data_IF_611260030667
#
_entry.id   IF_611260030667
#
_cell.length_a   1.000
_cell.length_b   1.000
_cell.length_c   1.000
_cell.angle_alpha   90.00
_cell.angle_beta   90.00
_cell.angle_gamma   90.00
#
_symmetry.space_group_name_H-M   'P 1'
#
loop_
_entity.id
_entity.type
_entity.pdbx_description
1 polymer ?
#
# COMPACT_ATOMS: atom_id res chain seq x y z
N UNK A 1 -46.65 -16.98 -32.98
CA UNK A 1 -45.63 -16.18 -32.76
C UNK A 1 -45.01 -16.14 -31.45
N UNK A 2 -43.90 -16.88 -31.80
CA UNK A 2 -42.83 -16.38 -30.70
C UNK A 2 -42.27 -15.24 -31.21
N UNK A 3 -42.18 -13.78 -30.07
CA UNK A 3 -41.76 -12.77 -30.22
C UNK A 3 -40.20 -13.39 -29.88
N UNK A 4 -39.05 -13.27 -30.23
CA UNK A 4 -38.14 -13.13 -30.44
C UNK A 4 -37.69 -11.45 -29.89
N UNK A 5 -37.30 -11.80 -28.02
CA UNK A 5 -36.47 -10.81 -27.70
C UNK A 5 -35.51 -10.12 -28.43
N UNK A 6 -35.73 -9.18 -29.08
CA UNK A 6 -34.63 -8.56 -29.76
C UNK A 6 -33.83 -7.80 -28.43
N UNK A 7 -32.26 -8.74 -28.09
CA UNK A 7 -31.41 -8.33 -26.75
C UNK A 7 -30.69 -6.78 -27.43
N UNK A 8 -30.93 -5.83 -27.05
CA UNK A 8 -30.54 -4.66 -26.89
C UNK A 8 -28.75 -4.74 -27.43
N UNK A 9 -28.81 -4.88 -29.13
CA UNK A 9 -27.59 -5.26 -29.56
C UNK A 9 -26.39 -3.88 -29.41
N UNK A 10 -25.75 -3.70 -28.49
CA UNK A 10 -24.86 -2.74 -28.99
C UNK A 10 -24.30 -2.45 -30.02
N UNK A 11 -24.17 -1.59 -30.60
CA UNK A 11 -24.15 -1.21 -32.12
C UNK A 11 -22.47 -1.63 -32.62
N UNK A 12 -21.51 -1.36 -31.72
CA UNK A 12 -19.88 -1.41 -31.78
C UNK A 12 -19.91 -3.23 -30.68
N UNK A 13 -18.71 -4.26 -31.08
CA UNK A 13 -18.40 -5.48 -30.58
C UNK A 13 -17.78 -4.65 -29.19
N UNK A 14 -17.20 -5.72 -28.67
CA UNK A 14 -16.80 -4.92 -26.81
C UNK A 14 -15.45 -4.12 -26.89
N UNK A 15 -14.40 -4.76 -27.80
CA UNK A 15 -12.84 -4.97 -27.94
C UNK A 15 -12.95 -2.69 -28.25
N UNK A 16 -13.83 -2.94 -29.44
CA UNK A 16 -14.05 -1.32 -29.71
C UNK A 16 -14.34 -0.33 -28.88
N UNK A 17 -15.32 -0.65 -28.39
CA UNK A 17 -15.94 -0.07 -27.09
C UNK A 17 -14.53 0.63 -26.33
N UNK A 18 -14.28 -0.86 -25.69
CA UNK A 18 -13.26 -0.74 -24.73
C UNK A 18 -11.84 0.33 -25.46
N UNK A 19 -11.50 0.10 -26.67
CA UNK A 19 -10.13 1.08 -27.19
C UNK A 19 -10.80 2.53 -27.78
N UNK A 20 -11.61 2.28 -28.05
CA UNK A 20 -12.77 4.49 -28.50
C UNK A 20 -12.36 4.90 -26.67
N UNK A 21 -12.96 4.10 -25.90
CA UNK A 21 -12.87 4.58 -24.52
C UNK A 21 -11.57 4.49 -23.66
N UNK A 22 -10.67 3.91 -23.86
CA UNK A 22 -9.18 4.24 -23.42
C UNK A 22 -8.76 4.97 -24.19
N UNK A 23 -8.70 5.36 -25.75
CA UNK A 23 -8.40 6.56 -26.14
C UNK A 23 -8.69 7.97 -26.13
N UNK A 24 -10.03 8.17 -25.72
CA UNK A 24 -10.91 9.17 -25.14
C UNK A 24 -10.21 9.44 -23.83
N UNK A 25 -10.78 8.68 -22.58
CA UNK A 25 -10.28 8.87 -21.39
C UNK A 25 -8.22 9.38 -21.44
N UNK A 26 -7.48 8.49 -22.07
CA UNK A 26 -5.75 9.06 -22.05
C UNK A 26 -5.92 10.00 -22.72
N UNK A 27 -6.47 10.58 -23.67
CA UNK A 27 -6.82 11.78 -24.37
C UNK A 27 -6.87 13.09 -22.91
N UNK A 28 -8.08 13.07 -22.66
CA UNK A 28 -8.63 13.44 -21.42
C UNK A 28 -7.44 13.61 -20.14
N UNK A 29 -7.02 12.41 -20.08
CA UNK A 29 -5.90 12.91 -18.88
C UNK A 29 -4.54 13.18 -19.08
N UNK A 30 -4.09 13.21 -20.87
CA UNK A 30 -3.32 13.75 -21.24
C UNK A 30 -3.39 15.35 -21.12
N UNK A 31 -4.23 15.55 -21.49
CA UNK A 31 -5.18 17.72 -21.40
C UNK A 31 -5.18 17.96 -20.05
N UNK A 32 -5.23 16.96 -18.95
CA UNK A 32 -5.26 17.34 -18.10
C UNK A 32 -4.30 17.72 -17.21
N UNK A 33 -2.99 17.89 -17.84
CA UNK A 33 -1.67 17.72 -16.53
C UNK A 33 -1.65 18.32 -15.09
N UNK A 34 -2.47 19.27 -14.76
CA UNK A 34 -2.44 19.41 -13.30
C UNK A 34 -2.69 18.36 -12.44
N UNK A 35 -3.84 17.91 -12.43
CA UNK A 35 -3.43 16.40 -11.72
C UNK A 35 -2.55 15.42 -11.62
N UNK A 36 -1.85 15.01 -12.71
CA UNK A 36 -0.87 14.06 -12.52
C UNK A 36 0.11 15.01 -12.07
N UNK A 37 0.46 16.18 -11.97
CA UNK A 37 1.55 17.32 -11.58
C UNK A 37 1.64 17.23 -10.60
N UNK A 38 0.23 17.37 -9.96
CA UNK A 38 -0.15 17.90 -8.30
C UNK A 38 0.79 16.03 -7.64
N UNK A 39 -0.08 15.31 -7.83
CA UNK A 39 0.14 14.00 -7.68
C UNK A 39 1.66 13.75 -7.27
N UNK A 40 2.69 14.06 -8.86
CA UNK A 40 3.74 13.82 -8.56
C UNK A 40 4.54 14.61 -7.83
N UNK A 41 4.47 15.77 -8.09
CA UNK A 41 4.81 16.94 -6.92
C UNK A 41 4.58 16.55 -5.33
N UNK A 42 3.72 15.76 -4.85
CA UNK A 42 3.03 15.37 -3.50
C UNK A 42 3.88 14.57 -3.21
N UNK A 43 3.74 13.05 -4.43
CA UNK A 43 4.49 12.13 -4.16
C UNK A 43 6.33 12.16 -3.96
N UNK A 44 6.67 13.09 -4.65
CA UNK A 44 8.18 13.51 -4.61
C UNK A 44 8.60 14.23 -3.40
N UNK A 45 8.11 15.35 -2.97
CA UNK A 45 7.89 15.68 -1.94
C UNK A 45 7.57 15.11 -0.63
N UNK A 46 6.99 14.30 -0.82
CA UNK A 46 6.51 13.14 0.61
C UNK A 46 8.13 12.50 0.56
N UNK A 47 7.96 11.65 -0.57
CA UNK A 47 9.20 10.92 -0.98
C UNK A 47 10.95 11.58 0.02
N UNK A 48 11.13 12.90 -0.39
CA UNK A 48 11.85 13.64 -0.19
C UNK A 48 11.83 13.90 1.37
N UNK A 49 10.86 14.27 2.06
CA UNK A 49 10.62 14.29 3.60
C UNK A 49 11.41 13.25 4.32
N UNK A 50 10.46 12.22 3.54
CA UNK A 50 11.03 10.46 4.64
C UNK A 50 12.12 10.41 4.33
N UNK A 51 13.00 10.56 2.66
CA UNK A 51 14.27 10.49 2.50
C UNK A 51 15.22 11.13 3.50
N UNK A 52 15.13 12.53 3.81
CA UNK A 52 16.02 13.20 4.65
C UNK A 52 15.75 13.14 6.05
N UNK A 53 14.37 12.89 6.73
CA UNK A 53 14.00 12.69 8.09
C UNK A 53 14.94 11.62 8.32
N UNK A 54 14.78 10.42 8.06
CA UNK A 54 15.57 8.84 8.41
C UNK A 54 16.61 8.61 7.87
N UNK A 55 17.39 8.79 8.72
CA UNK A 55 18.62 8.24 8.76
C UNK A 55 18.83 7.08 9.04
N UNK A 56 18.90 5.68 8.09
CA UNK A 56 18.78 4.65 8.91
C UNK A 56 19.80 3.74 9.32
N UNK A 57 20.26 4.06 10.89
CA UNK A 57 21.37 3.46 11.49
C UNK A 57 21.05 2.09 11.70
N UNK A 58 21.75 1.16 11.61
CA UNK A 58 21.55 -0.42 12.75
C UNK A 58 21.19 -0.14 13.82
N UNK A 59 21.11 0.72 14.45
CA UNK A 59 20.98 0.39 15.75
C UNK A 59 19.31 0.21 16.03
N UNK A 60 18.88 -0.09 17.54
CA UNK A 60 18.03 -0.75 18.25
C UNK A 60 16.97 0.43 17.66
N UNK A 61 17.38 1.91 17.60
CA UNK A 61 16.40 3.15 17.12
C UNK A 61 16.59 3.29 16.13
N UNK A 62 17.04 2.85 14.96
CA UNK A 62 16.79 3.15 13.74
C UNK A 62 16.25 2.03 13.37
N UNK A 63 15.79 0.47 13.79
CA UNK A 63 14.58 -0.27 13.45
C UNK A 63 13.36 0.21 13.79
N UNK A 64 13.37 0.86 14.70
CA UNK A 64 11.92 1.72 14.78
C UNK A 64 11.77 2.78 14.11
N UNK A 65 12.98 3.68 13.96
CA UNK A 65 12.51 4.62 12.65
C UNK A 65 12.10 4.17 10.77
N UNK A 66 13.10 3.04 11.22
CA UNK A 66 12.23 1.96 9.81
C UNK A 66 11.24 1.61 9.52
N UNK A 67 10.40 0.69 10.81
CA UNK A 67 8.93 0.58 10.81
C UNK A 67 8.03 1.88 10.55
N UNK A 68 8.32 2.68 11.27
CA UNK A 68 7.59 4.21 11.16
C UNK A 68 7.82 4.68 9.65
N UNK A 69 8.96 4.56 8.90
CA UNK A 69 9.13 5.01 7.48
C UNK A 69 8.76 3.44 6.91
N UNK A 70 8.64 2.92 6.85
CA UNK A 70 7.71 1.66 6.24
C UNK A 70 6.72 1.89 6.14
N UNK A 71 5.93 1.82 7.08
CA UNK A 71 4.52 2.13 7.93
C UNK A 71 3.57 3.61 7.05
N UNK A 72 4.57 4.63 7.24
CA UNK A 72 3.82 5.89 6.26
C UNK A 72 4.37 5.51 4.98
N UNK A 73 4.88 5.42 4.15
CA UNK A 73 5.70 5.04 3.06
C UNK A 73 4.32 4.47 2.33
N UNK A 74 3.74 3.27 3.02
CA UNK A 74 3.03 2.52 2.45
C UNK A 74 1.70 2.84 2.44
N UNK A 75 1.20 3.82 3.22
CA UNK A 75 0.08 4.41 3.53
C UNK A 75 -0.17 5.65 2.63
N UNK A 76 0.82 6.34 2.44
CA UNK A 76 0.88 7.42 1.81
C UNK A 76 0.28 7.10 -0.12
N UNK A 77 0.74 5.70 -0.20
CA UNK A 77 0.51 5.46 -1.90
C UNK A 77 -1.73 5.26 -1.66
N UNK A 78 -1.94 5.04 -0.52
CA UNK A 78 -3.56 4.67 -0.72
C UNK A 78 -4.07 6.44 -0.40
N UNK A 79 -3.67 7.19 0.29
CA UNK A 79 -4.14 8.60 0.63
C UNK A 79 -3.74 9.22 -0.39
N UNK A 80 -2.47 9.55 -1.46
CA UNK A 80 -2.20 10.01 -2.89
C UNK A 80 -3.17 9.21 -4.00
N UNK A 81 -3.68 8.11 -3.60
CA UNK A 81 -5.28 8.23 -4.47
C UNK A 81 -5.96 8.67 -4.47
N UNK A 82 -6.67 8.90 -2.89
CA UNK A 82 -7.94 9.63 -2.83
C UNK A 82 -8.75 10.89 -3.46
N UNK A 83 -6.78 11.40 -4.35
CA UNK A 83 -7.01 12.65 -5.44
C UNK A 83 -7.75 12.25 -6.59
N UNK A 84 -8.26 10.81 -6.81
CA UNK A 84 -8.53 10.69 -7.60
C UNK A 84 -10.45 10.66 -7.89
N UNK A 85 -10.79 10.59 -6.49
CA UNK A 85 -12.59 10.37 -6.09
C UNK A 85 -13.42 11.56 -6.64
N UNK A 86 -12.70 12.86 -6.61
CA UNK A 86 -13.87 14.17 -7.08
C UNK A 86 -13.62 13.80 -9.08
N UNK A 87 -12.73 13.60 -9.68
CA UNK A 87 -12.71 13.36 -11.24
C UNK A 87 -13.71 12.11 -11.44
N UNK A 88 -13.62 11.20 -10.39
CA UNK A 88 -14.54 9.63 -11.18
C UNK A 88 -16.25 9.99 -10.48
N UNK A 89 -16.09 10.72 -9.64
CA UNK A 89 -17.64 11.80 -9.19
C UNK A 89 -18.27 12.29 -10.72
N UNK A 90 -17.52 13.14 -10.74
CA UNK A 90 -17.66 14.05 -12.25
C UNK A 90 -17.86 13.09 -13.27
N UNK A 91 -17.04 11.87 -13.66
CA UNK A 91 -17.48 11.17 -14.78
C UNK A 91 -18.26 10.30 -14.32
N UNK A 92 -18.68 9.78 -13.38
CA UNK A 92 -19.45 8.73 -13.46
C UNK A 92 -20.76 9.64 -13.51
N UNK A 93 -21.56 10.59 -13.54
CA UNK A 93 -22.52 11.13 -14.54
C UNK A 93 -22.69 11.18 -15.85
N UNK A 94 -21.32 11.54 -16.70
CA UNK A 94 -21.50 11.49 -18.07
C UNK A 94 -21.66 9.90 -18.46
N UNK A 95 -20.76 9.33 -17.62
CA UNK A 95 -20.90 7.57 -18.05
C UNK A 95 -22.48 7.08 -17.81
N UNK A 96 -23.08 7.64 -16.29
CA UNK A 96 -24.56 7.16 -16.52
C UNK A 96 -25.31 7.60 -17.36
N UNK A 97 -25.45 8.98 -17.98
CA UNK A 97 -26.25 9.44 -19.29
C UNK A 97 -25.73 8.76 -20.58
N UNK A 98 -24.78 8.52 -20.68
CA UNK A 98 -23.89 7.40 -21.84
C UNK A 98 -24.78 5.97 -22.45
N UNK A 99 -24.72 5.45 -21.13
CA UNK A 99 -24.79 4.16 -20.39
C UNK A 99 -26.66 4.19 -20.68
N UNK A 100 -27.31 5.38 -20.19
CA UNK A 100 -28.88 5.33 -20.47
C UNK A 100 -29.17 5.37 -21.93
N UNK A 101 -28.32 5.30 -22.80
CA UNK A 101 -28.69 5.74 -24.45
C UNK A 101 -28.18 4.73 -24.67
N UNK A 102 -27.63 3.31 -24.04
CA UNK A 102 -27.16 2.26 -24.93
C UNK A 102 -25.91 2.30 -25.32
N UNK A 103 -24.83 3.47 -25.48
CA UNK A 103 -24.17 4.10 -26.30
C UNK A 103 -22.77 2.94 -25.99
N UNK A 104 -22.54 2.30 -24.70
CA UNK A 104 -21.49 1.00 -25.30
C UNK A 104 -21.77 0.38 -23.53
N UNK A 105 -20.74 -0.74 -23.53
CA UNK A 105 -21.61 -1.85 -22.35
C UNK A 105 -20.30 -1.11 -20.87
N UNK A 106 -21.01 -1.23 -19.64
CA UNK A 106 -20.29 -0.76 -18.37
C UNK A 106 -19.04 -2.05 -18.04
N UNK A 107 -19.14 -2.97 -18.96
CA UNK A 107 -17.30 -3.54 -18.18
C UNK A 107 -16.41 -3.00 -19.55
N UNK A 108 -17.00 -2.15 -20.66
CA UNK A 108 -15.79 -1.79 -21.30
C UNK A 108 -15.33 -0.42 -21.00
N UNK A 109 -16.13 0.30 -20.26
CA UNK A 109 -15.48 1.32 -19.37
C UNK A 109 -15.39 1.30 -18.22
N UNK A 110 -15.36 -0.05 -17.07
CA UNK A 110 -14.27 0.30 -16.12
C UNK A 110 -13.20 -0.79 -16.50
N UNK A 111 -13.34 -1.50 -18.09
CA UNK A 111 -12.10 -2.30 -18.17
C UNK A 111 -10.76 -0.50 -18.92
N UNK A 112 -11.68 0.23 -19.68
CA UNK A 112 -10.62 1.22 -19.98
C UNK A 112 -10.33 2.16 -18.67
N UNK A 113 -10.98 2.36 -17.84
CA UNK A 113 -10.51 3.31 -16.90
C UNK A 113 -9.31 2.75 -16.12
N UNK A 114 -9.57 1.19 -16.27
CA UNK A 114 -8.29 0.33 -15.33
C UNK A 114 -7.05 0.45 -15.86
N UNK A 115 -7.17 0.23 -17.29
CA UNK A 115 -6.09 0.76 -18.42
C UNK A 115 -5.40 1.81 -18.56
N UNK A 116 -6.33 3.65 -18.13
CA UNK A 116 -5.94 4.24 -18.42
C UNK A 116 -5.22 4.99 -16.78
N UNK A 117 -5.45 4.31 -16.09
CA UNK A 117 -4.87 4.78 -14.67
C UNK A 117 -3.78 3.96 -14.22
N UNK A 118 -3.16 3.00 -14.96
CA UNK A 118 -1.73 2.04 -15.12
C UNK A 118 -0.81 3.03 -15.42
N UNK A 119 -0.20 3.87 -16.61
CA UNK A 119 0.81 4.13 -16.21
C UNK A 119 1.25 5.03 -15.86
N UNK A 120 0.09 6.42 -15.67
CA UNK A 120 0.75 8.02 -14.48
C UNK A 120 1.00 6.82 -13.27
N UNK A 121 -0.12 5.60 -12.61
CA UNK A 121 0.59 4.93 -11.22
C UNK A 121 2.07 4.29 -11.57
N UNK A 122 2.74 4.21 -12.33
CA UNK A 122 3.59 3.31 -12.88
C UNK A 122 5.14 4.69 -12.90
N UNK A 123 4.28 5.51 -13.13
CA UNK A 123 5.99 6.56 -13.35
C UNK A 123 5.48 7.39 -11.50
N UNK A 124 4.33 7.45 -10.89
CA UNK A 124 4.41 7.96 -9.88
C UNK A 124 5.15 6.62 -8.80
N UNK A 125 5.12 5.31 -8.88
CA UNK A 125 5.73 4.52 -8.16
C UNK A 125 7.45 4.39 -8.73
N UNK A 126 7.98 4.63 -9.38
CA UNK A 126 8.99 5.02 -10.40
C UNK A 126 9.88 5.60 -9.38
N UNK A 127 9.01 7.13 -9.54
CA UNK A 127 9.67 8.29 -8.92
C UNK A 127 9.83 7.94 -7.26
N UNK A 128 8.46 7.11 -6.61
CA UNK A 128 8.68 7.54 -5.23
C UNK A 128 9.78 6.75 -4.74
N UNK A 129 9.55 5.39 -5.35
CA UNK A 129 10.71 4.09 -5.14
C UNK A 129 12.35 4.58 -5.34
N UNK A 130 12.69 5.43 -6.31
CA UNK A 130 13.98 6.28 -6.82
C UNK A 130 14.31 6.86 -5.23
N UNK A 131 13.55 8.12 -4.91
CA UNK A 131 13.63 8.89 -4.26
C UNK A 131 14.02 8.35 -2.61
N UNK A 132 13.11 7.23 -2.46
CA UNK A 132 13.16 6.93 -1.09
C UNK A 132 14.12 5.51 -1.09
N UNK A 133 14.55 5.06 -1.95
CA UNK A 133 15.26 3.58 -1.61
C UNK A 133 16.75 3.96 -1.33
N UNK A 134 17.34 4.63 -2.34
CA UNK A 134 18.75 5.25 -2.42
C UNK A 134 18.58 6.35 -1.36
N UNK A 135 17.61 7.14 -1.07
CA UNK A 135 17.56 8.51 -0.14
C UNK A 135 18.11 8.02 1.30
N UNK A 136 16.95 7.22 1.43
CA UNK A 136 17.07 6.36 3.07
C UNK A 136 18.16 5.12 3.38
N UNK A 137 18.24 4.89 1.93
CA UNK A 137 19.22 3.63 2.20
C UNK A 137 18.96 2.12 2.61
N UNK A 138 17.67 1.88 1.72
CA UNK A 138 17.50 0.20 1.87
C UNK A 138 18.08 -0.78 1.70
N UNK A 139 17.91 -2.04 2.14
CA UNK A 139 18.70 -3.23 2.08
C UNK A 139 18.02 -3.96 0.86
N UNK A 140 19.25 -4.52 0.32
CA UNK A 140 18.71 -5.75 -0.87
C UNK A 140 19.17 -5.48 -1.83
N UNK A 141 19.74 -4.59 -2.18
CA UNK A 141 20.23 -4.38 -3.70
C UNK A 141 19.67 -4.19 -4.96
N UNK A 142 19.36 -4.58 -6.31
CA UNK A 142 19.21 -4.72 -7.15
C UNK A 142 17.83 -5.15 -6.63
N UNK A 143 17.73 -6.40 -6.25
CA UNK A 143 16.42 -7.59 -6.41
C UNK A 143 15.79 -6.70 -5.28
N UNK A 144 16.20 -6.37 -4.04
CA UNK A 144 15.44 -5.77 -2.95
C UNK A 144 14.70 -4.08 -3.36
N UNK A 145 15.40 -3.54 -4.36
CA UNK A 145 15.24 -2.18 -5.07
C UNK A 145 13.82 -2.95 -5.92
N UNK A 146 13.97 -3.49 -7.29
CA UNK A 146 13.10 -4.26 -8.02
C UNK A 146 11.53 -4.84 -7.17
N UNK A 147 11.97 -5.40 -6.01
CA UNK A 147 10.64 -5.79 -5.24
C UNK A 147 9.92 -4.72 -4.61
N UNK A 148 10.58 -3.81 -3.85
CA UNK A 148 10.20 -2.70 -3.48
C UNK A 148 9.27 -1.52 -4.52
N UNK A 149 10.04 -1.59 -6.07
CA UNK A 149 8.93 -0.70 -6.61
C UNK A 149 7.72 -1.61 -7.34
N UNK A 150 8.28 -2.71 -7.27
CA UNK A 150 6.80 -3.29 -7.87
C UNK A 150 5.53 -3.58 -6.33
N UNK A 151 6.06 -4.04 -5.39
CA UNK A 151 4.54 -3.15 -4.04
C UNK A 151 4.56 -2.08 -3.90
N UNK A 152 4.74 -1.32 -4.25
CA UNK A 152 4.64 0.60 -4.14
C UNK A 152 3.41 0.79 -5.57
N UNK A 153 3.99 -0.55 -6.56
CA UNK A 153 3.12 -0.39 -8.10
C UNK A 153 1.60 -0.79 -7.33
N UNK A 154 2.03 -1.71 -7.14
CA UNK A 154 0.95 -2.84 -6.66
C UNK A 154 -0.36 -2.30 -5.49
N UNK A 155 0.92 -1.29 -4.26
CA UNK A 155 -0.48 -0.42 -3.55
C UNK A 155 -0.66 0.75 -3.92
N UNK A 156 0.01 1.32 -4.71
CA UNK A 156 -1.22 2.51 -6.15
C UNK A 156 -1.99 1.67 -6.86
N UNK A 157 -1.88 0.56 -7.11
CA UNK A 157 -3.06 -0.19 -8.13
C UNK A 157 -4.47 -0.56 -6.94
N UNK A 158 -3.84 -0.70 -5.75
CA UNK A 158 -4.50 -1.64 -4.82
C UNK A 158 -5.57 0.00 -4.44
N UNK A 159 -5.28 1.30 -4.01
CA UNK A 159 -5.55 2.34 -3.70
C UNK A 159 -6.24 3.20 -4.72
N UNK A 160 -5.46 3.08 -6.07
CA UNK A 160 -6.14 3.23 -6.88
C UNK A 160 -7.90 2.37 -7.34
N UNK A 161 -7.63 1.34 -7.27
CA UNK A 161 -8.84 0.67 -7.28
C UNK A 161 -10.25 0.73 -5.92
N UNK A 162 -9.25 0.87 -4.81
CA UNK A 162 -9.96 0.97 -3.60
C UNK A 162 -10.99 2.63 -3.95
N UNK A 163 -10.38 3.32 -4.27
CA UNK A 163 -11.25 4.89 -4.50
C UNK A 163 -11.77 4.49 -5.40
N UNK A 164 -12.18 4.04 -6.52
CA UNK A 164 -13.00 3.98 -7.89
C UNK A 164 -13.75 3.15 -6.99
N UNK A 165 -13.93 2.08 -6.76
CA UNK A 165 -14.72 1.35 -6.10
C UNK A 165 -15.61 2.34 -5.39
N UNK A 166 -15.61 3.00 -4.53
CA UNK A 166 -15.83 4.10 -3.21
C UNK A 166 -16.43 5.33 -4.28
N UNK A 167 -16.22 5.56 -5.42
CA UNK A 167 -16.69 6.39 -5.91
C UNK A 167 -18.00 6.03 -6.92
N UNK A 168 -17.82 4.87 -6.86
CA UNK A 168 -19.09 3.85 -7.13
C UNK A 168 -20.45 3.77 -5.89
N UNK A 169 -19.90 3.74 -5.05
CA UNK A 169 -20.83 3.61 -3.98
C UNK A 169 -21.26 4.87 -3.34
N UNK A 170 -20.16 6.19 -3.17
CA UNK A 170 -21.00 7.07 -2.81
C UNK A 170 -20.97 8.35 -3.19
N UNK A 171 -22.30 8.72 -3.31
CA UNK A 171 -22.91 10.42 -4.08
C UNK A 171 -22.14 11.65 -4.20
N UNK A 172 -21.80 12.16 -2.93
CA UNK A 172 -20.82 13.05 -2.38
C UNK A 172 -19.80 13.02 -2.11
N UNK A 173 -18.65 13.95 -3.19
CA UNK A 173 -17.27 13.89 -2.70
C UNK A 173 -16.69 14.14 -1.08
N UNK A 174 -17.64 14.73 -0.41
CA UNK A 174 -17.30 15.21 1.16
C UNK A 174 -17.36 13.98 1.87
N UNK A 175 -18.45 13.28 1.93
CA UNK A 175 -18.35 12.06 2.51
C UNK A 175 -17.41 10.70 2.08
N UNK A 176 -17.38 11.10 0.34
CA UNK A 176 -16.60 10.29 0.13
C UNK A 176 -14.73 10.12 0.85
N UNK A 177 -14.42 11.20 0.68
CA UNK A 177 -12.87 11.72 1.71
C UNK A 177 -13.16 11.44 2.40
N UNK A 178 -13.95 11.97 3.33
CA UNK A 178 -14.07 11.15 5.28
C UNK A 178 -14.13 9.65 5.20
N UNK A 179 -15.21 8.93 4.33
CA UNK A 179 -15.15 7.45 4.57
C UNK A 179 -13.68 7.05 4.07
N UNK A 180 -12.91 7.80 2.99
CA UNK A 180 -11.70 7.14 2.31
C UNK A 180 -10.40 7.41 3.53
N UNK A 181 -10.22 8.20 4.24
CA UNK A 181 -9.57 9.24 4.96
C UNK A 181 -9.41 8.04 6.59
N UNK A 182 -11.09 8.13 6.82
CA UNK A 182 -11.10 6.98 8.21
C UNK A 182 -10.66 5.75 8.24
N UNK A 183 -11.26 5.25 7.11
CA UNK A 183 -11.06 3.73 6.12
C UNK A 183 -9.70 3.26 6.24
N UNK A 184 -8.87 4.12 5.60
CA UNK A 184 -7.18 3.67 6.05
C UNK A 184 -6.89 4.55 7.11
N UNK A 185 -7.33 5.44 7.83
CA UNK A 185 -6.40 5.15 8.84
C UNK A 185 -6.36 4.17 10.16
N UNK A 186 -8.15 3.56 9.50
CA UNK A 186 -8.28 2.46 11.09
C UNK A 186 -7.64 1.16 10.40
N UNK A 187 -7.40 1.21 8.84
CA UNK A 187 -6.34 0.21 8.10
C UNK A 187 -4.89 0.29 8.33
N UNK A 188 -4.27 1.20 8.45
CA UNK A 188 -3.16 1.73 9.17
C UNK A 188 -2.70 1.27 10.88
N UNK A 189 -3.92 1.34 11.70
CA UNK A 189 -3.93 0.46 12.96
C UNK A 189 -3.88 -0.30 13.26
N UNK A 190 -4.78 -1.39 12.33
CA UNK A 190 -4.52 -2.66 12.02
C UNK A 190 -3.48 -3.54 10.99
N UNK A 191 -2.74 -3.10 11.07
CA UNK A 191 -1.45 -2.95 9.91
C UNK A 191 -0.52 -3.82 10.37
N UNK A 192 -0.46 -4.04 11.56
CA UNK A 192 0.83 -4.60 12.59
C UNK A 192 1.85 -3.30 12.94
N UNK A 193 1.65 -1.80 12.39
CA UNK A 193 2.93 -1.20 12.75
C UNK A 193 2.01 -0.89 14.18
N UNK A 194 0.95 -0.59 14.73
CA UNK A 194 0.48 -0.01 15.58
C UNK A 194 0.28 -0.88 16.77
N UNK A 195 -0.68 -1.99 16.17
CA UNK A 195 -0.99 -3.34 17.09
C UNK A 195 -0.41 -4.37 16.60
N UNK A 196 0.50 -4.95 16.92
CA UNK A 196 0.92 -6.38 16.72
C UNK A 196 -0.59 -7.43 16.76
N UNK A 197 -0.14 -8.20 15.56
CA UNK A 197 -0.83 -9.28 15.67
C UNK A 197 -1.63 -9.90 16.73
N UNK A 198 -0.25 -10.72 17.27
CA UNK A 198 -1.32 -11.42 18.88
C UNK A 198 -1.48 -10.39 19.76
N UNK A 199 -1.58 -9.19 19.54
CA UNK A 199 -2.35 -8.21 20.50
C UNK A 199 -3.60 -7.77 20.29
N UNK A 200 -4.38 -8.37 18.88
CA UNK A 200 -5.49 -8.11 18.39
C UNK A 200 -6.57 -9.10 19.03
N UNK A 201 -7.49 -8.88 19.53
CA UNK A 201 -8.57 -10.03 19.86
C UNK A 201 -9.16 -10.30 19.16
N UNK A 202 -9.58 -11.82 19.33
CA UNK A 202 -9.90 -12.79 18.05
C UNK A 202 -11.13 -12.40 17.86
N UNK A 203 -12.19 -11.60 18.34
CA UNK A 203 -13.04 -10.59 17.60
C UNK A 203 -13.11 -9.46 16.49
N UNK A 204 -11.96 -8.92 16.55
CA UNK A 204 -11.18 -7.53 15.66
C UNK A 204 -10.06 -7.97 14.61
N UNK A 205 -9.98 -9.49 15.15
CA UNK A 205 -8.80 -10.17 13.90
C UNK A 205 -9.03 -10.19 12.36
N UNK A 206 -10.04 -10.14 12.04
CA UNK A 206 -10.53 -10.39 10.58
C UNK A 206 -10.56 -8.72 10.20
N UNK A 207 -10.29 -7.59 10.74
CA UNK A 207 -10.30 -6.03 10.28
C UNK A 207 -8.69 -6.29 9.86
N UNK A 208 -7.84 -6.51 10.43
CA UNK A 208 -6.57 -6.75 10.15
C UNK A 208 -6.37 -7.43 9.15
N UNK A 209 -7.13 -8.59 8.84
CA UNK A 209 -6.77 -9.72 7.12
C UNK A 209 -7.76 -8.54 6.22
N UNK A 210 -8.53 -7.80 6.66
CA UNK A 210 -9.22 -6.96 5.42
C UNK A 210 -8.44 -5.58 5.49
N UNK A 211 -7.33 -5.25 6.40
CA UNK A 211 -6.64 -4.09 6.07
C UNK A 211 -5.51 -4.33 4.53
N UNK A 212 -6.15 -3.13 3.73
CA UNK A 212 -5.43 -2.70 2.99
C UNK A 212 -3.41 -2.73 2.54
N UNK A 213 -3.53 -2.07 3.78
CA UNK A 213 -1.92 -1.70 4.19
C UNK A 213 -1.39 -2.78 4.71
N UNK A 214 -1.77 -3.70 5.39
CA UNK A 214 -1.23 -5.17 5.81
C UNK A 214 -0.12 -5.33 5.17
N UNK A 215 -0.57 -6.02 4.27
CA UNK A 215 0.18 -6.70 2.75
C UNK A 215 1.18 -6.23 2.80
N UNK A 216 0.98 -4.81 2.13
CA UNK A 216 2.46 -3.95 1.74
C UNK A 216 3.59 -3.99 3.15
N UNK A 217 2.69 -3.48 3.66
CA UNK A 217 3.34 -3.13 5.26
C UNK A 217 4.21 -4.57 5.63
N UNK A 218 3.95 -5.56 5.52
CA UNK A 218 4.84 -6.97 5.64
C UNK A 218 5.13 -7.53 4.42
N UNK A 219 5.28 -7.33 3.54
CA UNK A 219 5.63 -7.46 2.57
C UNK A 219 6.97 -6.62 2.25
N UNK A 220 7.12 -4.91 2.36
CA UNK A 220 8.74 -4.22 2.72
C UNK A 220 9.53 -4.73 4.10
N UNK A 221 8.82 -4.73 4.74
CA UNK A 221 9.43 -5.51 6.37
C UNK A 221 10.20 -6.50 5.72
N UNK A 222 9.81 -8.01 5.64
CA UNK A 222 10.29 -8.98 4.83
C UNK A 222 11.49 -8.57 3.90
N UNK A 223 11.17 -7.33 2.71
CA UNK A 223 11.87 -7.30 1.98
C UNK A 223 13.26 -7.01 2.95
N UNK A 224 12.99 -5.48 3.51
CA UNK A 224 14.00 -4.98 4.46
C UNK A 224 15.06 -5.98 5.30
N UNK A 225 14.23 -6.71 6.33
CA UNK A 225 14.99 -7.06 7.56
C UNK A 225 15.20 -8.86 6.79
N UNK A 226 14.86 -9.30 5.73
CA UNK A 226 14.98 -10.75 4.87
C UNK A 226 15.98 -10.40 3.82
N UNK A 227 16.80 -9.28 3.55
CA UNK A 227 17.34 -8.74 2.10
C UNK A 227 18.54 -9.43 2.99
N UNK A 228 18.94 -9.66 4.48
CA UNK A 228 20.92 -10.21 4.76
C UNK A 228 20.21 -10.73 6.35
N UNK A 229 19.83 -12.06 6.26
CA UNK A 229 19.33 -12.95 7.05
C UNK A 229 20.35 -12.20 8.63
N UNK A 230 21.54 -12.31 7.90
CA UNK A 230 22.97 -12.75 9.39
C UNK A 230 22.91 -11.02 9.60
N UNK A 231 22.30 -9.95 9.60
CA UNK A 231 22.36 -8.58 9.65
C UNK A 231 21.77 -8.44 11.32
N UNK A 232 22.98 -7.71 12.00
CA UNK A 232 22.70 -6.86 13.46
C UNK A 232 22.44 -6.26 13.63
N UNK A 233 21.16 -6.07 14.16
CA UNK A 233 20.41 -4.79 14.27
C UNK A 233 20.35 -4.09 15.69
N UNK A 234 20.99 -5.01 16.91
CA UNK A 234 21.04 -4.73 18.44
C UNK A 234 22.05 -5.56 18.87
N UNK A 235 23.54 -5.24 19.18
CA UNK A 235 24.30 -5.88 19.60
C UNK A 235 24.46 -5.97 21.09
N UNK A 236 25.17 -6.68 22.04
CA UNK A 236 25.22 -7.08 23.72
C UNK A 236 24.99 -5.84 24.33
N UNK A 237 25.77 -4.34 23.78
CA UNK A 237 25.91 -3.42 24.91
C UNK A 237 24.79 -2.57 24.52
N UNK A 238 24.06 -2.84 23.43
CA UNK A 238 22.57 -2.00 22.94
C UNK A 238 21.40 -2.49 23.31
N UNK A 239 21.71 -4.00 23.79
CA UNK A 239 20.59 -4.40 24.56
C UNK A 239 19.71 -3.60 25.80
N UNK A 240 20.53 -2.61 26.05
CA UNK A 240 20.11 -1.94 27.29
C UNK A 240 19.54 -1.04 26.83
N UNK A 241 19.47 -0.52 25.58
CA UNK A 241 19.35 0.95 25.42
C UNK A 241 17.84 1.03 25.80
N UNK A 242 17.24 2.23 25.83
CA UNK A 242 15.47 2.48 26.02
C UNK A 242 15.34 1.44 27.64
N UNK A 243 16.33 0.91 28.41
CA UNK A 243 15.99 0.24 29.79
C UNK A 243 16.99 1.62 30.99
N UNK A 244 16.55 1.39 32.06
CA UNK A 244 17.55 2.43 33.32
C UNK A 244 19.11 1.62 33.08
N UNK A 245 19.14 0.39 32.61
CA UNK A 245 20.77 0.11 32.91
C UNK A 245 21.42 0.82 31.87
N UNK A 246 20.84 1.28 30.86
CA UNK A 246 21.36 2.31 29.34
C UNK A 246 21.62 3.60 29.81
N UNK A 247 21.64 3.78 31.01
CA UNK A 247 22.30 5.00 31.51
C UNK A 247 23.46 5.25 32.26
N UNK A 248 23.96 4.04 32.71
CA UNK A 248 25.12 3.46 33.42
C UNK A 248 26.24 3.68 32.44
N UNK A 249 27.47 3.91 32.59
CA UNK A 249 28.60 3.88 32.04
C UNK A 249 28.77 2.30 31.15
N UNK A 250 29.03 2.74 29.92
CA UNK A 250 29.58 1.49 29.19
C UNK A 250 30.31 0.39 29.91
N UNK A 251 30.89 0.55 30.55
CA UNK A 251 31.84 -0.64 31.42
C UNK A 251 30.79 -1.52 32.28
N UNK A 252 30.29 -0.75 32.73
CA UNK A 252 29.06 -1.19 33.62
C UNK A 252 27.98 -2.40 33.06
N UNK A 253 27.85 -2.07 31.94
CA UNK A 253 27.17 -2.41 30.91
C UNK A 253 27.40 -3.70 30.60
N UNK A 254 28.75 -3.94 30.14
CA UNK A 254 29.82 -5.14 29.55
C UNK A 254 29.91 -6.15 31.24
N UNK A 255 30.05 -5.96 32.27
CA UNK A 255 30.37 -6.28 33.09
C UNK A 255 28.76 -7.39 33.42
N UNK A 256 28.04 -6.45 33.81
CA UNK A 256 26.87 -6.83 33.45
C UNK A 256 26.39 -7.75 32.39
N UNK A 257 26.66 -7.77 31.44
CA UNK A 257 26.36 -8.63 30.18
C UNK A 257 27.19 -9.70 30.44
N UNK A 258 28.69 -9.76 30.87
CA UNK A 258 29.23 -10.88 30.69
C UNK A 258 28.62 -11.80 31.96
N UNK A 259 28.11 -10.89 33.43
CA UNK A 259 27.37 -12.04 33.89
C UNK A 259 26.32 -12.63 33.60
N UNK A 260 25.43 -12.27 32.67
CA UNK A 260 24.45 -12.37 32.10
C UNK A 260 24.53 -13.90 31.15
N UNK A 261 25.56 -13.13 30.44
CA UNK A 261 26.47 -14.39 29.69
C UNK A 261 26.85 -15.73 30.22
N UNK A 262 27.82 -15.70 31.39
CA UNK A 262 27.97 -16.79 31.94
C UNK A 262 26.90 -17.51 33.09
N UNK A 263 25.67 -16.93 33.57
CA UNK A 263 24.31 -17.36 34.09
C UNK A 263 23.80 -18.16 33.05
N UNK A 264 23.37 -17.57 31.98
CA UNK A 264 22.55 -18.05 30.76
C UNK A 264 23.46 -19.29 29.84
N UNK A 265 24.62 -19.61 30.45
CA UNK A 265 25.51 -20.50 29.74
C UNK A 265 25.93 -20.38 28.22
N UNK A 266 25.41 -19.39 27.54
CA UNK A 266 26.00 -18.54 26.29
C UNK A 266 26.94 -17.52 26.09
N UNK A 267 28.04 -17.97 24.96
CA UNK A 267 28.80 -16.78 25.19
C UNK A 267 28.43 -15.96 24.00
N UNK A 268 27.98 -14.30 24.68
CA UNK A 268 27.63 -13.29 23.91
C UNK A 268 28.63 -12.49 24.85
N UNK A 269 29.00 -11.69 24.00
CA UNK A 269 29.84 -10.13 24.52
C UNK A 269 29.42 -8.67 23.52
N UNK A 270 29.81 -7.89 24.14
CA UNK A 270 29.72 -6.68 23.67
C UNK A 270 29.12 -6.26 22.41
N UNK A 271 29.90 -6.74 21.30
CA UNK A 271 29.92 -6.91 19.79
C UNK A 271 28.96 -8.04 19.45
N UNK A 272 29.03 -9.23 20.23
CA UNK A 272 28.30 -10.15 19.94
C UNK A 272 26.53 -9.57 19.12
N UNK A 273 25.71 -10.32 18.27
CA UNK A 273 24.75 -9.96 17.94
C UNK A 273 23.17 -11.22 18.48
N UNK A 274 22.94 -9.95 19.08
CA UNK A 274 21.62 -10.59 20.40
C UNK A 274 20.09 -10.66 19.23
N UNK A 275 20.22 -9.52 18.19
CA UNK A 275 18.93 -9.71 17.66
C UNK A 275 19.26 -9.54 15.99
N UNK A 276 18.65 -10.36 14.98
CA UNK A 276 19.03 -10.15 13.58
C UNK A 276 17.50 -9.75 13.05
N UNK A 277 17.52 -9.86 12.04
CA UNK A 277 16.45 -8.83 11.00
C UNK A 277 15.19 -10.26 11.24
N UNK A 278 15.46 -11.70 11.22
CA UNK A 278 14.86 -12.44 11.18
C UNK A 278 13.62 -12.76 12.73
N UNK A 279 14.53 -11.89 13.99
CA UNK A 279 14.20 -12.35 15.08
C UNK A 279 13.31 -11.02 14.92
N UNK A 280 13.87 -9.95 14.23
CA UNK A 280 12.92 -8.83 14.39
C UNK A 280 11.40 -9.38 13.57
N UNK A 281 11.68 -9.21 12.73
CA UNK A 281 10.11 -10.18 11.88
C UNK A 281 9.11 -11.74 12.56
N UNK A 282 9.65 -12.05 13.28
CA UNK A 282 9.23 -13.24 14.20
C UNK A 282 8.46 -12.50 15.64
N UNK A 283 9.23 -11.26 15.74
CA UNK A 283 8.37 -10.39 17.07
C UNK A 283 7.37 -9.70 17.10
N UNK A 284 7.18 -9.38 15.07
CA UNK A 284 6.10 -8.53 14.44
C UNK A 284 4.76 -9.56 13.98
N UNK A 285 5.23 -10.86 14.57
CA UNK A 285 4.31 -11.96 13.86
C UNK A 285 3.91 -11.69 12.10
N UNK A 286 4.62 -11.53 11.43
CA UNK A 286 4.73 -11.71 9.85
C UNK A 286 5.44 -12.79 9.36
N UNK A 287 4.53 -14.13 10.16
CA UNK A 287 5.07 -15.39 9.69
C UNK A 287 3.88 -16.12 8.59
N UNK A 288 2.65 -15.58 8.18
CA UNK A 288 2.01 -16.22 7.93
C UNK A 288 2.00 -16.04 6.27
N UNK A 289 3.05 -15.22 5.50
CA UNK A 289 2.79 -15.05 4.15
C UNK A 289 3.99 -14.81 3.73
N UNK A 290 4.95 -15.14 2.86
CA UNK A 290 6.01 -14.89 2.66
C UNK A 290 5.53 -13.66 1.33
N UNK A 291 7.12 -12.77 1.00
CA UNK A 291 6.83 -11.14 0.53
C UNK A 291 6.23 -11.23 -0.58
N UNK A 292 6.69 -12.41 -1.72
CA UNK A 292 5.81 -12.79 -2.52
C UNK A 292 3.87 -12.38 -2.92
N UNK A 293 3.47 -13.37 -1.79
CA UNK A 293 2.15 -14.21 -1.29
C UNK A 293 1.92 -12.20 -0.59
N UNK A 294 2.32 -11.90 0.01
CA UNK A 294 1.50 -10.14 0.28
C UNK A 294 1.89 -9.46 -1.15
N UNK A 295 2.90 -9.55 -1.72
CA UNK A 295 2.75 -9.10 -3.14
C UNK A 295 1.48 -8.96 -3.77
N UNK A 296 0.87 -10.39 -3.88
CA UNK A 296 -0.11 -10.98 -4.95
C UNK A 296 -1.36 -10.83 -4.03
N UNK A 297 -1.15 -10.89 -2.98
CA UNK A 297 -2.62 -10.82 -2.37
C UNK A 297 -3.04 -8.63 -2.41
N UNK A 298 -1.54 -7.35 -2.37
CA UNK A 298 -2.26 -6.88 -2.61
C UNK A 298 -2.56 -6.16 -4.10
N UNK A 299 -2.01 -7.30 -4.74
CA UNK A 299 -2.60 -6.70 -6.60
C UNK A 299 -3.77 -7.63 -6.80
N UNK A 300 -4.24 -8.53 -5.48
CA UNK A 300 -5.68 -9.22 -6.18
C UNK A 300 -6.46 -8.20 -5.30
N UNK A 301 -6.34 -7.58 -4.29
CA UNK A 301 -7.15 -6.36 -4.03
C UNK A 301 -7.79 -4.95 -4.79
N UNK A 302 -6.55 -4.92 -5.64
CA UNK A 302 -6.64 -3.90 -6.73
C UNK A 302 -7.65 -4.43 -7.93
N UNK A 303 -7.83 -5.76 -8.04
CA UNK A 303 -8.29 -5.95 -9.66
C UNK A 303 -10.32 -6.28 -8.73
N UNK A 304 -9.90 -6.91 -7.17
CA UNK A 304 -11.50 -6.66 -6.26
C UNK A 304 -12.35 -5.62 -6.23
N UNK A 305 -11.01 -4.64 -5.76
CA UNK A 305 -12.28 -3.45 -6.18
C UNK A 305 -12.84 -3.06 -7.75
N UNK A 306 -11.79 -3.28 -8.52
CA UNK A 306 -12.51 -3.05 -9.78
C UNK A 306 -13.53 -3.98 -10.20
N UNK A 307 -14.25 -5.34 -9.82
CA UNK A 307 -15.16 -5.88 -10.17
C UNK A 307 -16.15 -5.41 -8.93
N UNK A 308 -15.79 -4.87 -7.61
CA UNK A 308 -16.81 -4.40 -7.13
C UNK A 308 -17.17 -2.68 -7.81
N UNK A 309 -16.00 -2.38 -7.92
CA UNK A 309 -16.76 -0.72 -8.94
C UNK A 309 -17.45 -1.25 -9.95
N UNK A 310 -17.41 -2.55 -10.75
CA UNK A 310 -18.64 -2.90 -11.79
C UNK A 310 -19.84 -3.21 -11.35
N UNK A 311 -19.79 -3.98 -10.20
CA UNK A 311 -20.91 -4.41 -9.41
C UNK A 311 -21.86 -3.02 -8.56
N UNK A 312 -21.29 -2.46 -8.26
CA UNK A 312 -21.71 -0.38 -7.93
C UNK A 312 -22.39 0.37 -9.36
N UNK A 313 -21.66 -0.01 -10.21
CA UNK A 313 -22.11 0.40 -11.22
C UNK A 313 -23.61 -0.16 -11.98
N UNK A 314 -23.38 -1.48 -11.68
CA UNK A 314 -24.26 -2.07 -11.77
C UNK A 314 -25.88 -2.16 -11.49
N UNK A 315 -25.29 -2.30 -9.94
CA UNK A 315 -27.03 -1.76 -8.94
C UNK A 315 -27.43 -0.35 -8.87
N UNK A 316 -26.34 0.53 -9.23
CA UNK A 316 -26.67 2.11 -9.01
C UNK A 316 -27.24 2.46 -10.17
N UNK A 317 -27.35 1.48 -11.48
CA UNK A 317 -28.30 1.77 -12.26
C UNK A 317 -30.13 1.48 -12.59
N UNK A 318 -29.88 0.46 -11.06
CA UNK A 318 -31.36 -0.16 -11.56
C UNK A 318 -32.26 1.06 -10.66
N UNK A 319 -31.83 1.37 -9.58
CA UNK A 319 -32.39 2.43 -8.87
C UNK A 319 -32.80 3.60 -9.65
N UNK A 320 -32.37 4.14 -10.58
CA UNK A 320 -32.44 5.17 -11.11
C UNK A 320 -33.50 4.85 -12.14
N UNK A 321 -33.78 4.03 -12.63
CA UNK A 321 -35.40 3.65 -13.80
C UNK A 321 -36.23 3.71 -13.02
N UNK A 322 -36.51 3.71 -12.06
CA UNK A 322 -37.86 3.59 -11.23
C UNK A 322 -38.04 5.25 -10.72
#
# INVERSE_FOLDING_TARGET
>A
MAATTEVATYANPWWVEVWVLTRRAFTNTWRTPELLVIRFGAVVVTGFILATFWRLDNTPKGVNERFGFLAIAMSTMYYTSADALPVFLIERYIFLRETAHNAYRRSSYTLSNAIVAFPPLVVLSVAFTGITFFGVGLAGGTEGFVFFALIVLASFWAGSGFVTFLSGAVPHVIIGYTVVVAVLAYFLLFSGFFVTRDRIPGYWIWFHYLSLIKYPYEAVMQNEFGAEPGKCFMRGVQMFDGTPMGKLPVATQVTVLNAMSKSMRIDFNSSSCITTGMDILAKQAVDQLGKWGCLWATLAWGFLFRILFYFTLLLGSRNKRR
#
